data_IF_717615307146
#
_entry.id   IF_717615307146
#
_cell.length_a   1.000
_cell.length_b   1.000
_cell.length_c   1.000
_cell.angle_alpha   90.00
_cell.angle_beta   90.00
_cell.angle_gamma   90.00
#
_symmetry.space_group_name_H-M   'P 1'
#
loop_
_entity.id
_entity.type
_entity.pdbx_description
1 polymer ?
#
# COMPACT_ATOMS: atom_id res chain seq x y z
N UNK A 1 17.18 -14.38 -12.22
CA UNK A 1 17.99 -13.33 -10.90
C UNK A 1 17.69 -12.18 -10.82
N UNK A 2 17.62 -11.54 -12.22
CA UNK A 2 17.23 -10.06 -12.47
C UNK A 2 15.57 -9.40 -11.56
N UNK A 3 14.48 -10.57 -11.19
CA UNK A 3 13.52 -9.93 -10.94
C UNK A 3 14.27 -10.32 -8.99
N UNK A 4 14.57 -10.74 -8.54
CA UNK A 4 15.46 -10.97 -7.10
C UNK A 4 15.80 -8.98 -6.87
N UNK A 5 16.63 -9.13 -7.42
CA UNK A 5 17.69 -8.13 -7.54
C UNK A 5 16.89 -6.68 -7.74
N UNK A 6 15.72 -6.49 -8.19
CA UNK A 6 14.64 -5.50 -8.55
C UNK A 6 13.71 -5.19 -7.45
N UNK A 7 13.75 -6.35 -6.78
CA UNK A 7 12.48 -6.39 -5.29
C UNK A 7 13.62 -5.68 -4.36
N UNK A 8 14.47 -6.14 -4.27
CA UNK A 8 15.74 -6.34 -3.20
C UNK A 8 15.74 -4.25 -3.54
N UNK A 9 16.30 -3.73 -4.63
CA UNK A 9 16.62 -2.54 -4.96
C UNK A 9 15.35 -1.65 -4.34
N UNK A 10 14.05 -2.25 -4.43
CA UNK A 10 12.99 -1.03 -4.02
C UNK A 10 12.56 -1.26 -2.94
N UNK A 11 12.70 -1.94 -2.25
CA UNK A 11 12.41 -2.20 -1.01
C UNK A 11 13.74 -1.54 0.02
N UNK A 12 15.29 -1.47 -0.48
CA UNK A 12 16.08 -0.49 -0.40
C UNK A 12 15.89 1.14 -0.10
N UNK A 13 15.21 1.38 -1.41
CA UNK A 13 14.93 2.80 -1.56
C UNK A 13 13.68 3.05 -0.51
N UNK A 14 12.63 2.47 -0.67
CA UNK A 14 11.15 2.75 0.49
C UNK A 14 12.19 2.45 1.90
N UNK A 15 12.79 2.00 2.36
CA UNK A 15 13.24 2.63 3.80
C UNK A 15 14.23 3.86 3.80
N UNK A 16 14.58 3.86 2.69
CA UNK A 16 15.57 5.51 2.97
C UNK A 16 14.71 6.65 2.48
N UNK A 17 13.37 6.47 1.70
CA UNK A 17 12.45 7.16 1.75
C UNK A 17 11.83 7.48 3.40
N UNK A 18 11.38 5.86 4.08
CA UNK A 18 11.20 6.67 5.14
C UNK A 18 11.82 7.06 5.85
N UNK A 19 13.21 6.94 5.94
CA UNK A 19 14.07 7.33 6.55
C UNK A 19 14.14 9.00 6.78
N UNK A 20 13.58 9.58 5.27
CA UNK A 20 13.58 11.32 5.10
C UNK A 20 12.47 11.32 5.23
N UNK A 21 11.29 11.01 4.76
CA UNK A 21 9.74 11.52 5.63
C UNK A 21 9.39 11.80 6.77
N UNK A 22 10.00 10.73 7.62
CA UNK A 22 9.25 10.39 9.10
C UNK A 22 10.27 10.79 10.12
N UNK A 23 10.19 12.05 10.72
CA UNK A 23 10.75 12.39 12.15
C UNK A 23 10.68 11.43 12.81
N UNK A 24 11.46 10.76 14.03
CA UNK A 24 11.97 9.74 14.57
C UNK A 24 11.23 9.20 15.54
N UNK A 25 9.83 9.95 15.59
CA UNK A 25 8.41 9.08 16.91
C UNK A 25 7.77 8.64 15.75
N UNK A 26 7.64 8.40 14.43
CA UNK A 26 6.60 8.16 13.44
C UNK A 26 7.35 6.71 12.67
N UNK A 27 8.73 6.60 12.92
CA UNK A 27 9.33 5.48 12.04
C UNK A 27 9.25 4.66 12.94
N UNK A 28 9.31 4.48 14.20
CA UNK A 28 8.61 3.08 15.05
C UNK A 28 7.32 2.59 14.92
N UNK A 29 6.34 3.78 14.81
CA UNK A 29 5.02 2.97 14.36
C UNK A 29 4.96 3.06 12.91
N UNK A 30 5.12 3.41 12.14
CA UNK A 30 5.41 2.91 10.40
C UNK A 30 5.75 1.32 10.49
N UNK A 31 6.75 1.17 11.24
CA UNK A 31 7.52 -0.04 10.66
C UNK A 31 6.56 -1.27 11.78
N UNK A 32 6.20 -1.20 12.60
CA UNK A 32 4.72 -1.86 13.49
C UNK A 32 3.77 -2.34 12.68
N UNK A 33 3.63 -0.96 11.91
CA UNK A 33 2.11 -0.92 11.18
C UNK A 33 2.12 -1.85 9.77
N UNK A 34 4.11 -1.44 9.07
CA UNK A 34 3.98 -2.20 7.90
C UNK A 34 4.50 -4.01 8.34
N UNK A 35 4.53 -4.04 9.41
CA UNK A 35 4.57 -5.53 10.22
C UNK A 35 3.43 -6.02 10.19
N UNK A 36 2.57 -5.35 10.25
CA UNK A 36 0.77 -6.18 10.45
C UNK A 36 0.27 -6.38 9.22
N UNK A 37 0.53 -5.32 8.57
CA UNK A 37 0.29 -5.44 7.01
C UNK A 37 1.12 -6.48 6.04
N UNK A 38 2.41 -6.78 6.46
CA UNK A 38 2.79 -7.97 6.28
C UNK A 38 2.31 -9.41 6.94
N UNK A 39 2.20 -9.27 7.90
CA UNK A 39 1.31 -10.87 8.75
C UNK A 39 0.04 -10.89 8.03
N UNK A 40 -0.94 -9.72 7.86
CA UNK A 40 -2.11 -10.40 6.48
C UNK A 40 -1.56 -10.69 5.40
N UNK A 41 -0.50 -10.10 4.38
CA UNK A 41 -0.37 -11.09 3.68
C UNK A 41 -0.29 -12.77 3.48
N UNK A 42 0.56 -13.09 4.91
CA UNK A 42 0.80 -14.14 5.69
C UNK A 42 -0.56 -15.03 5.46
N UNK A 43 -1.50 -14.63 6.09
CA UNK A 43 -2.31 -15.29 6.48
C UNK A 43 -3.50 -15.23 4.92
N UNK A 44 -3.53 -14.42 3.89
CA UNK A 44 -4.00 -14.18 2.57
C UNK A 44 -3.29 -15.59 1.86
N UNK A 45 -2.22 -15.96 2.10
CA UNK A 45 -1.41 -17.01 1.08
C UNK A 45 -1.92 -18.23 1.11
N UNK A 46 -2.66 -18.94 2.53
CA UNK A 46 -3.19 -20.57 2.44
C UNK A 46 -4.45 -20.55 1.58
N UNK A 47 -5.21 -19.20 1.57
CA UNK A 47 -6.39 -19.00 0.96
C UNK A 47 -6.15 -19.29 -0.52
N UNK A 48 -5.61 -18.08 -1.50
CA UNK A 48 -4.55 -18.28 -2.42
C UNK A 48 -4.25 -19.58 -3.02
N UNK A 49 -3.79 -20.43 -2.43
CA UNK A 49 -3.40 -21.86 -2.39
C UNK A 49 -4.39 -22.78 -2.49
N UNK A 50 -5.74 -22.55 -1.97
CA UNK A 50 -6.90 -23.31 -1.91
C UNK A 50 -7.51 -22.97 -3.06
N UNK A 51 -7.54 -21.66 -3.76
CA UNK A 51 -7.95 -21.21 -4.97
C UNK A 51 -7.57 -22.13 -6.08
N UNK A 52 -5.84 -22.55 -6.17
CA UNK A 52 -5.14 -23.39 -7.12
C UNK A 52 -6.02 -24.74 -7.28
N UNK A 53 -6.64 -25.43 -6.71
CA UNK A 53 -6.78 -26.43 -6.60
C UNK A 53 -7.73 -26.60 -7.38
N UNK A 54 -8.74 -25.87 -7.97
CA UNK A 54 -9.46 -25.45 -9.04
C UNK A 54 -9.11 -25.28 -10.49
N UNK A 55 -7.75 -24.18 -10.30
CA UNK A 55 -7.45 -24.42 -11.64
C UNK A 55 -5.99 -23.71 -11.19
N UNK A 56 -4.96 -24.21 -11.71
CA UNK A 56 -3.43 -23.28 -11.51
C UNK A 56 -3.24 -21.93 -12.00
N UNK A 57 -4.23 -21.33 -13.08
CA UNK A 57 -4.33 -20.19 -14.13
C UNK A 57 -5.03 -19.37 -13.01
N UNK A 58 -5.90 -19.62 -12.11
CA UNK A 58 -6.86 -18.33 -10.85
C UNK A 58 -5.66 -17.66 -10.35
N UNK A 59 -4.48 -18.31 -9.20
CA UNK A 59 -3.89 -17.69 -8.39
C UNK A 59 -2.70 -16.48 -9.31
N UNK A 60 -2.73 -16.88 -10.57
CA UNK A 60 -1.35 -16.07 -11.00
C UNK A 60 -2.11 -14.95 -11.89
N UNK A 61 -3.51 -15.11 -11.91
CA UNK A 61 -3.98 -14.06 -12.68
C UNK A 61 -4.62 -12.72 -11.42
N UNK A 62 -4.94 -13.63 -10.25
CA UNK A 62 -5.33 -12.78 -9.07
C UNK A 62 -4.16 -11.72 -8.52
N UNK A 63 -2.61 -12.38 -8.91
CA UNK A 63 -1.66 -11.36 -8.19
C UNK A 63 -0.92 -10.65 -9.79
N UNK A 64 -1.80 -10.94 -10.78
CA UNK A 64 -1.38 -10.00 -12.01
C UNK A 64 -1.96 -8.70 -11.78
N UNK A 65 -3.10 -9.25 -11.65
CA UNK A 65 -4.30 -8.17 -11.65
C UNK A 65 -3.56 -6.50 -9.79
N UNK A 66 -3.83 -7.30 -8.64
CA UNK A 66 -3.30 -6.77 -7.77
C UNK A 66 -1.72 -6.54 -7.91
N UNK A 67 -0.85 -6.82 -9.11
CA UNK A 67 0.40 -5.92 -9.35
C UNK A 67 0.09 -4.83 -10.07
N UNK A 68 -0.73 -5.27 -10.74
CA UNK A 68 -0.89 -3.86 -11.95
C UNK A 68 -1.93 -2.66 -11.09
N UNK A 69 -2.47 -3.14 -10.51
CA UNK A 69 -3.35 -1.95 -9.44
C UNK A 69 -2.49 -1.47 -8.51
N UNK A 70 -1.22 -2.18 -7.72
CA UNK A 70 -0.32 -1.38 -7.11
C UNK A 70 0.67 -0.65 -8.04
N UNK A 71 0.96 -1.12 -9.63
CA UNK A 71 1.76 -0.04 -10.37
C UNK A 71 1.01 1.09 -10.48
N UNK A 72 -0.41 1.10 -10.90
CA UNK A 72 -1.28 2.28 -11.17
C UNK A 72 -1.18 3.09 -10.62
N UNK A 73 -1.79 2.53 -8.84
CA UNK A 73 -1.67 3.48 -7.55
C UNK A 73 -0.01 4.31 -7.53
N UNK A 74 0.86 3.45 -7.72
CA UNK A 74 2.42 4.34 -7.72
C UNK A 74 2.36 5.38 -8.88
N UNK A 75 1.73 5.48 -9.93
CA UNK A 75 1.71 6.58 -11.01
C UNK A 75 0.69 7.11 -10.38
N UNK A 76 -0.16 6.91 -9.73
CA UNK A 76 -0.85 7.98 -9.35
C UNK A 76 -0.68 8.83 -7.58
N UNK A 77 0.46 8.61 -7.50
CA UNK A 77 1.19 9.38 -6.67
C UNK A 77 1.87 10.49 -7.56
N UNK A 78 1.55 11.83 -7.52
CA UNK A 78 2.27 12.57 -8.40
C UNK A 78 3.83 12.57 -7.65
N UNK A 79 4.20 13.09 -8.71
CA UNK A 79 6.17 12.30 -8.33
C UNK A 79 6.26 13.66 -7.36
N UNK A 80 6.75 13.57 -6.59
CA UNK A 80 6.98 14.28 -5.50
C UNK A 80 8.74 14.79 -5.34
N UNK A 81 8.79 15.41 -6.54
CA UNK A 81 9.79 15.75 -7.49
C UNK A 81 9.95 17.46 -7.47
N UNK A 82 9.53 17.76 -6.59
CA UNK A 82 9.24 19.46 -6.53
C UNK A 82 8.87 20.68 -5.59
N UNK A 83 8.32 20.02 -4.31
CA UNK A 83 7.68 20.70 -3.40
C UNK A 83 9.03 20.93 -2.34
N UNK A 84 9.42 21.68 -1.53
CA UNK A 84 10.03 21.95 -0.56
C UNK A 84 9.58 21.19 0.76
N UNK A 85 10.65 20.37 0.89
CA UNK A 85 9.61 19.60 2.47
C UNK A 85 9.19 20.28 3.33
N UNK A 86 8.25 20.47 4.05
CA UNK A 86 7.74 21.06 5.52
C UNK A 86 8.52 20.91 6.41
N UNK A 87 9.54 21.74 6.82
CA UNK A 87 10.13 21.17 7.71
C UNK A 87 10.16 21.07 9.46
N UNK A 88 8.47 21.74 9.57
CA UNK A 88 7.18 21.57 10.79
C UNK A 88 6.13 20.54 10.80
N UNK A 89 5.76 19.63 11.65
CA UNK A 89 4.67 19.18 11.91
C UNK A 89 3.30 20.10 11.72
N UNK A 90 3.57 21.22 12.04
CA UNK A 90 2.64 22.43 11.87
C UNK A 90 2.12 22.57 11.08
N UNK A 91 3.16 22.63 9.56
CA UNK A 91 2.96 23.00 8.11
C UNK A 91 2.28 21.80 7.46
N UNK A 92 2.37 20.66 7.90
CA UNK A 92 2.02 18.91 7.71
C UNK A 92 0.19 18.88 8.19
N UNK A 93 0.11 19.14 9.13
CA UNK A 93 -1.07 19.75 9.33
C UNK A 93 -2.39 20.44 8.65
N UNK A 94 -1.59 21.45 8.37
CA UNK A 94 -2.62 22.19 7.41
C UNK A 94 -2.43 21.50 5.47
N UNK A 95 -1.43 21.08 5.38
CA UNK A 95 -1.53 20.25 4.07
C UNK A 95 -2.23 19.18 4.30
N UNK A 96 -2.96 18.43 5.43
CA UNK A 96 -3.62 17.41 5.80
C UNK A 96 -5.40 18.16 4.97
N UNK A 97 -5.34 19.63 5.15
CA UNK A 97 -6.50 19.56 4.97
C UNK A 97 -7.58 19.48 3.32
N UNK A 98 -6.08 19.72 2.48
CA UNK A 98 -6.43 19.72 1.06
C UNK A 98 -6.35 18.49 0.55
N UNK A 99 -6.21 16.97 0.95
CA UNK A 99 -5.77 15.63 0.39
C UNK A 99 -7.20 15.42 0.47
N UNK A 100 -7.80 15.18 -0.98
CA UNK A 100 -9.02 14.80 -1.47
C UNK A 100 -7.91 13.62 -2.40
N UNK A 101 -7.29 12.59 -0.99
CA UNK A 101 -6.68 11.41 -1.65
C UNK A 101 -7.58 9.59 -2.27
N UNK A 102 -8.56 10.17 -1.88
CA UNK A 102 -9.76 9.06 -2.14
C UNK A 102 -10.84 9.45 -2.40
N UNK A 103 -10.73 10.01 -3.67
CA UNK A 103 -12.22 10.74 -4.75
C UNK A 103 -12.49 9.20 -5.18
N UNK A 104 -11.68 8.51 -5.69
CA UNK A 104 -12.32 7.08 -6.38
C UNK A 104 -11.58 6.06 -5.71
N UNK A 105 -10.73 5.46 -4.58
CA UNK A 105 -10.62 4.12 -3.71
C UNK A 105 -11.96 4.08 -2.63
N UNK A 106 -12.33 5.50 -2.10
CA UNK A 106 -13.59 5.55 -1.19
C UNK A 106 -14.50 4.59 -1.61
N UNK A 107 -14.78 4.15 -2.90
CA UNK A 107 -15.43 3.42 -3.71
C UNK A 107 -15.58 1.79 -3.41
N UNK A 108 -14.02 1.77 -3.26
CA UNK A 108 -14.17 -0.03 -3.02
C UNK A 108 -13.92 -0.02 -1.76
N UNK A 109 -13.64 0.53 -0.78
CA UNK A 109 -13.85 0.23 0.50
C UNK A 109 -14.89 0.42 1.33
N UNK A 110 -15.87 1.36 0.79
CA UNK A 110 -17.34 1.19 1.03
C UNK A 110 -17.98 -0.50 0.49
N UNK A 111 -17.40 -0.98 -0.45
CA UNK A 111 -18.09 -2.28 -1.27
C UNK A 111 -18.04 -3.45 -0.06
N UNK A 112 -17.18 -3.53 0.71
CA UNK A 112 -16.92 -4.56 1.90
C UNK A 112 -17.84 -3.75 2.95
N UNK A 113 -17.26 -2.84 3.30
CA UNK A 113 -18.54 -2.24 4.93
C UNK A 113 -19.69 -2.30 4.62
N UNK A 114 -20.43 -1.87 3.46
CA UNK A 114 -21.73 -1.85 2.93
C UNK A 114 -22.86 -2.90 3.05
N UNK A 115 -21.95 -4.32 2.43
CA UNK A 115 -22.47 -5.54 2.12
C UNK A 115 -22.66 -6.44 3.86
N UNK A 116 -21.99 -5.54 4.49
CA UNK A 116 -22.15 -6.43 6.30
C UNK A 116 -23.52 -5.72 6.93
N UNK A 117 -24.13 -4.37 6.47
CA UNK A 117 -24.92 -4.18 7.19
C UNK A 117 -26.35 -4.33 6.85
N UNK A 118 -26.41 -4.64 5.79
CA UNK A 118 -27.52 -4.77 5.20
C UNK A 118 -28.41 -6.34 5.27
N UNK A 119 -27.94 -7.24 6.30
CA UNK A 119 -28.72 -8.58 6.93
C UNK A 119 -28.76 -8.50 8.19
N UNK A 120 -29.08 -7.51 8.98
CA UNK A 120 -29.67 -7.33 10.22
C UNK A 120 -30.31 -6.20 10.47
#
# INVERSE_FOLDING_TARGET
>A
MLGRLCGAASFAVFYVLIGEFLSTVLRSQAMGLASFISGLSLFVCPYIVHLAVYGKSLPLIIMGILSVMAGISSLFLPETLNQPLPQTLEDGEMFGRDFKLFSCVDRSRKEQDYNSTCTN
#
